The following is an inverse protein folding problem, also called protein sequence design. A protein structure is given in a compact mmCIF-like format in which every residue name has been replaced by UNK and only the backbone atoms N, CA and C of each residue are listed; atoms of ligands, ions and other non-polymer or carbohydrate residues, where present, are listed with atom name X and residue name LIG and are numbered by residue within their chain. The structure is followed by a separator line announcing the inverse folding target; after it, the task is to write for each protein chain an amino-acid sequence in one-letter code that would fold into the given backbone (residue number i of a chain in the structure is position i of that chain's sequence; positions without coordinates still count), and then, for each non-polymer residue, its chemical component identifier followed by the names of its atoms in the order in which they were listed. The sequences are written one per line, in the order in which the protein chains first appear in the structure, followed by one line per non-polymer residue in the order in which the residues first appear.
data_IF_369775529226
#
_entry.id   IF_369775529226
#
_cell.length_a   1.000
_cell.length_b   1.000
_cell.length_c   1.000
_cell.angle_alpha   90.00
_cell.angle_beta   90.00
_cell.angle_gamma   90.00
#
_symmetry.space_group_name_H-M   'P 1'
#
loop_
_entity.id
_entity.type
_entity.pdbx_description
1 polymer ?
#
# COMPACT_ATOMS: atom_id res chain seq x y z
N UNK A 1 21.72 34.42 -21.46
CA UNK A 1 21.40 35.39 -22.81
C UNK A 1 19.37 35.11 -22.76
N UNK A 2 19.01 35.86 -22.21
CA UNK A 2 18.17 37.39 -22.43
C UNK A 2 17.48 37.18 -21.19
N UNK A 3 17.81 38.13 -20.68
CA UNK A 3 17.61 39.73 -20.78
C UNK A 3 15.97 40.00 -20.12
N UNK A 4 15.58 40.32 -18.95
CA UNK A 4 14.74 41.63 -18.76
C UNK A 4 14.06 41.88 -19.98
N UNK A 5 12.43 41.84 -20.00
CA UNK A 5 11.44 42.80 -20.11
C UNK A 5 9.80 42.27 -20.15
N UNK A 6 9.21 42.42 -19.06
CA UNK A 6 8.17 43.15 -19.25
C UNK A 6 7.79 43.15 -17.90
N UNK A 7 8.08 44.59 -16.95
CA UNK A 7 7.95 45.58 -15.43
C UNK A 7 7.92 46.76 -16.02
N UNK A 8 6.79 46.95 -16.85
CA UNK A 8 6.34 48.48 -16.83
C UNK A 8 5.04 48.42 -17.48
N UNK A 9 3.77 48.59 -16.70
CA UNK A 9 2.33 48.73 -16.81
C UNK A 9 1.66 48.16 -16.05
N UNK A 10 1.49 48.76 -15.00
CA UNK A 10 0.54 49.06 -14.26
C UNK A 10 0.84 49.65 -13.08
N UNK A 11 1.35 50.87 -12.50
CA UNK A 11 1.78 51.80 -12.10
C UNK A 11 -0.06 53.16 -12.54
N UNK A 12 -0.39 52.94 -11.18
CA UNK A 12 -1.28 53.90 -10.75
C UNK A 12 -2.38 53.56 -9.77
N UNK A 13 -2.09 54.35 -8.78
CA UNK A 13 -2.78 53.80 -7.61
C UNK A 13 -3.14 53.08 -6.66
N UNK A 14 -2.24 52.69 -5.77
CA UNK A 14 -3.01 52.88 -4.74
C UNK A 14 -2.07 53.78 -3.46
N UNK A 15 -2.71 54.37 -2.95
CA UNK A 15 -2.30 55.70 -1.81
C UNK A 15 -2.24 55.23 -0.83
N UNK A 16 -1.10 54.05 -0.40
CA UNK A 16 -0.62 53.65 0.57
C UNK A 16 -0.09 55.31 1.85
N UNK A 17 -1.52 55.91 2.51
CA UNK A 17 -1.81 57.02 3.71
C UNK A 17 -1.26 56.12 4.88
N UNK A 18 -0.12 56.27 5.05
CA UNK A 18 0.27 56.37 6.04
C UNK A 18 0.10 57.57 6.93
N UNK A 19 -1.14 57.61 8.18
CA UNK A 19 -1.17 58.78 8.55
C UNK A 19 -1.36 58.39 10.34
N UNK A 20 -0.87 59.68 10.72
CA UNK A 20 -0.67 60.00 12.57
C UNK A 20 -1.90 59.77 13.41
N UNK A 21 -1.95 58.82 13.82
CA UNK A 21 -3.67 58.84 14.87
C UNK A 21 -3.31 59.95 16.18
N UNK A 22 -4.40 60.04 16.50
CA UNK A 22 -4.68 60.81 17.93
C UNK A 22 -5.15 60.46 18.71
N UNK A 23 -4.48 59.38 19.60
CA UNK A 23 -4.33 59.23 21.33
C UNK A 23 -4.97 60.63 22.32
N UNK A 24 -5.38 59.51 22.53
CA UNK A 24 -5.97 60.55 24.33
C UNK A 24 -4.74 60.40 25.35
N UNK A 25 -3.64 59.92 24.98
CA UNK A 25 -1.96 59.78 25.42
C UNK A 25 -1.14 60.62 24.14
N UNK A 26 -0.62 61.42 24.43
CA UNK A 26 0.40 62.17 23.41
C UNK A 26 1.74 61.30 22.91
N UNK A 27 1.49 59.99 22.92
CA UNK A 27 2.71 59.01 22.24
C UNK A 27 2.02 58.54 20.69
N UNK A 28 3.34 58.23 19.74
CA UNK A 28 3.36 57.53 18.54
C UNK A 28 2.03 56.49 18.51
N UNK A 29 1.09 55.68 17.81
CA UNK A 29 0.78 55.16 17.90
C UNK A 29 1.30 53.42 17.38
N UNK A 30 1.46 53.13 18.06
CA UNK A 30 2.36 51.28 18.22
C UNK A 30 1.55 50.56 16.96
N UNK A 31 0.50 50.82 16.20
CA UNK A 31 -0.11 49.93 15.40
C UNK A 31 -0.06 51.14 13.67
N UNK A 32 0.15 50.49 12.95
CA UNK A 32 -0.03 51.44 11.62
C UNK A 32 -1.44 50.84 11.19
N UNK A 33 -2.19 50.91 10.35
CA UNK A 33 -3.48 51.20 9.21
C UNK A 33 -3.08 51.39 7.86
N UNK A 34 -3.57 50.30 7.10
CA UNK A 34 -3.35 50.46 6.13
C UNK A 34 -5.41 49.86 5.13
N UNK A 35 -5.80 51.24 5.02
CA UNK A 35 -7.07 50.83 4.23
C UNK A 35 -7.47 50.15 3.36
N UNK A 36 -7.89 49.35 2.56
CA UNK A 36 -8.61 49.08 1.21
C UNK A 36 -10.14 48.93 0.68
N UNK A 37 -10.38 50.18 0.18
CA UNK A 37 -11.71 50.33 -0.20
C UNK A 37 -12.03 49.42 -1.18
N UNK A 38 -11.32 48.58 -1.90
CA UNK A 38 -11.36 47.99 -3.47
C UNK A 38 -12.10 46.27 -2.54
N UNK A 39 -11.10 46.02 -1.38
CA UNK A 39 -11.83 44.75 -1.18
C UNK A 39 -12.35 44.93 0.53
N UNK A 40 -12.95 46.23 0.84
CA UNK A 40 -13.19 46.42 1.57
C UNK A 40 -12.32 45.12 2.99
N UNK A 41 -11.32 45.88 3.34
CA UNK A 41 -10.92 45.27 3.95
C UNK A 41 -9.77 46.17 4.98
N UNK A 42 -9.49 46.10 6.53
CA UNK A 42 -8.81 47.30 7.23
C UNK A 42 -7.44 46.13 7.52
N UNK A 43 -6.10 46.44 7.33
CA UNK A 43 -5.07 45.75 7.59
C UNK A 43 -4.42 46.40 8.71
N UNK A 44 -4.22 46.01 10.18
CA UNK A 44 -3.68 46.37 11.31
C UNK A 44 -2.21 46.25 11.53
N UNK A 45 -1.09 46.86 10.99
CA UNK A 45 0.14 46.15 10.85
C UNK A 45 1.26 46.61 12.67
N UNK A 46 1.85 46.16 13.53
CA UNK A 46 2.13 46.34 14.61
C UNK A 46 3.35 46.93 13.78
N UNK A 47 3.82 48.21 14.74
CA UNK A 47 5.09 48.89 14.91
C UNK A 47 5.90 48.42 16.02
N UNK A 48 5.30 47.31 16.87
CA UNK A 48 6.40 47.13 18.42
C UNK A 48 6.28 45.79 18.28
N UNK A 49 7.21 44.82 18.78
CA UNK A 49 6.81 43.70 19.72
C UNK A 49 5.76 43.38 20.37
N UNK A 50 5.43 41.93 20.17
CA UNK A 50 4.00 41.78 21.08
C UNK A 50 2.98 42.62 21.54
N UNK A 51 2.64 42.92 20.91
CA UNK A 51 1.05 43.49 20.96
C UNK A 51 0.12 42.85 20.76
N UNK A 52 -1.04 43.14 21.71
CA UNK A 52 -2.12 42.23 21.39
C UNK A 52 -3.19 43.11 21.00
N UNK A 53 -4.09 42.50 19.74
CA UNK A 53 -4.97 43.79 19.49
C UNK A 53 -6.48 43.50 20.24
N UNK A 54 -7.16 43.57 20.84
CA UNK A 54 -8.09 42.84 22.01
C UNK A 54 -9.69 43.35 21.59
N UNK A 55 -9.26 44.96 20.94
CA UNK A 55 -10.78 45.40 20.10
C UNK A 55 -11.06 46.27 19.11
N UNK A 56 -11.41 45.91 18.11
CA UNK A 56 -11.79 46.93 16.64
C UNK A 56 -13.05 47.67 16.20
N UNK A 57 -13.04 48.61 16.76
CA UNK A 57 -14.20 49.44 16.43
C UNK A 57 -14.06 50.36 14.76
N UNK A 58 -15.03 49.85 13.75
CA UNK A 58 -14.95 50.40 12.80
C UNK A 58 -16.02 51.40 12.85
N UNK A 59 -15.90 52.80 12.34
CA UNK A 59 -17.16 54.13 12.26
C UNK A 59 -17.42 54.22 13.34
N UNK A 60 -16.99 54.30 15.09
CA UNK A 60 -17.63 53.95 16.20
C UNK A 60 -18.31 53.35 17.04
N UNK A 61 -18.51 51.97 15.71
CA UNK A 61 -19.14 50.49 16.05
C UNK A 61 -20.29 50.99 15.00
N UNK A 62 -20.65 52.01 13.81
CA UNK A 62 -21.80 51.74 13.26
C UNK A 62 -21.19 50.79 11.68
N UNK A 63 -19.93 50.32 11.27
CA UNK A 63 -19.73 49.53 10.80
C UNK A 63 -19.68 48.06 11.40
N UNK A 64 -20.03 47.30 10.41
CA UNK A 64 -19.97 45.61 10.53
C UNK A 64 -18.49 45.39 10.31
N UNK A 65 -17.59 44.92 11.30
CA UNK A 65 -16.37 43.87 10.55
C UNK A 65 -16.76 42.47 11.05
N UNK A 66 -15.80 41.47 10.57
CA UNK A 66 -15.76 40.27 11.19
C UNK A 66 -15.38 40.34 12.43
N UNK A 67 -16.52 40.23 13.58
CA UNK A 67 -16.88 39.79 14.93
C UNK A 67 -16.79 38.58 15.14
N UNK A 68 -16.49 37.88 14.46
CA UNK A 68 -16.63 36.84 15.03
C UNK A 68 -15.20 35.35 14.66
N UNK A 69 -14.38 36.11 15.18
CA UNK A 69 -12.83 35.71 15.27
C UNK A 69 -13.00 34.36 16.25
N UNK A 70 -14.06 34.31 17.96
CA UNK A 70 -13.96 33.13 18.52
C UNK A 70 -15.37 32.85 18.03
N UNK A 71 -15.84 32.63 17.27
CA UNK A 71 -16.97 31.54 16.62
C UNK A 71 -16.82 30.77 15.66
N UNK A 72 -14.99 31.48 14.69
CA UNK A 72 -14.55 30.97 13.61
C UNK A 72 -13.33 30.11 14.14
N UNK A 73 -12.97 30.25 14.66
CA UNK A 73 -12.13 29.55 15.81
C UNK A 73 -12.53 28.56 16.47
N UNK A 74 -13.77 28.34 17.52
CA UNK A 74 -14.40 27.31 17.61
C UNK A 74 -14.73 26.49 16.71
N UNK A 75 -15.45 27.08 15.72
CA UNK A 75 -15.67 26.39 14.30
C UNK A 75 -14.33 25.65 13.66
N UNK A 76 -13.46 26.30 13.46
CA UNK A 76 -12.31 25.29 13.17
C UNK A 76 -12.03 24.23 14.39
N UNK A 77 -11.91 24.64 15.41
CA UNK A 77 -11.65 23.67 16.29
C UNK A 77 -12.41 22.45 16.37
N UNK A 78 -13.68 22.53 16.05
CA UNK A 78 -14.87 21.29 15.51
C UNK A 78 -14.35 20.55 14.42
N UNK A 79 -14.01 21.52 13.60
CA UNK A 79 -13.83 20.57 12.07
C UNK A 79 -12.41 19.79 12.16
N UNK A 80 -11.35 20.11 13.26
CA UNK A 80 -10.16 19.63 13.80
C UNK A 80 -10.22 18.23 14.29
N UNK A 81 -11.45 18.30 15.29
CA UNK A 81 -11.98 17.18 16.15
C UNK A 81 -12.37 16.33 15.39
N UNK A 82 -13.07 16.25 14.43
CA UNK A 82 -13.79 15.60 13.20
C UNK A 82 -12.25 15.21 12.77
N UNK A 83 -11.59 15.37 11.35
CA UNK A 83 -10.78 15.39 11.37
C UNK A 83 -9.78 14.18 12.35
N UNK A 84 -9.53 14.62 13.54
CA UNK A 84 -8.81 13.55 14.38
C UNK A 84 -9.91 11.97 14.75
N UNK A 85 -10.82 12.58 14.63
CA UNK A 85 -11.71 11.19 14.74
C UNK A 85 -11.85 10.52 13.81
N UNK A 86 -11.28 10.92 12.34
CA UNK A 86 -11.66 10.31 11.17
C UNK A 86 -10.58 9.57 10.74
N UNK A 87 -8.98 9.90 11.79
CA UNK A 87 -8.15 9.69 11.44
C UNK A 87 -7.70 8.24 12.85
N UNK A 88 -8.27 8.47 13.77
CA UNK A 88 -8.25 7.68 14.57
C UNK A 88 -8.60 6.31 14.19
N UNK A 89 -10.37 6.19 13.19
CA UNK A 89 -10.46 5.65 12.78
C UNK A 89 -10.04 4.63 11.58
N UNK A 90 -9.29 5.52 10.74
CA UNK A 90 -8.38 4.81 9.54
C UNK A 90 -7.38 3.91 10.26
N UNK A 91 -6.94 4.59 11.52
CA UNK A 91 -6.01 3.84 12.26
C UNK A 91 -6.28 2.30 12.42
N UNK A 92 -7.40 2.13 13.39
CA UNK A 92 -8.05 1.00 13.56
C UNK A 92 -8.54 0.41 12.21
N UNK A 93 -8.75 0.59 11.27
CA UNK A 93 -9.47 -0.24 10.36
C UNK A 93 -8.23 -0.51 9.84
N UNK A 94 -7.26 0.12 9.53
CA UNK A 94 -5.77 -0.42 8.84
C UNK A 94 -4.70 -1.81 10.31
N UNK A 95 -5.09 -1.15 11.42
CA UNK A 95 -5.02 -2.48 12.44
C UNK A 95 -5.85 -3.94 12.24
N UNK A 96 -7.13 -3.49 11.82
CA UNK A 96 -8.11 -4.67 11.90
C UNK A 96 -7.42 -5.42 10.35
N UNK A 97 -7.09 -4.58 9.38
CA UNK A 97 -6.66 -5.04 8.70
C UNK A 97 -5.34 -6.18 8.67
N UNK A 98 -3.97 -5.61 9.44
CA UNK A 98 -3.05 -6.80 9.71
C UNK A 98 -3.28 -7.29 9.73
N UNK A 99 -4.36 -7.66 11.55
CA UNK A 99 -4.65 -8.96 12.47
C UNK A 99 -5.57 -9.54 11.67
N UNK A 100 -6.03 -8.96 10.50
CA UNK A 100 -6.91 -10.39 9.37
C UNK A 100 -6.10 -11.05 8.47
N UNK A 101 -5.12 -10.35 8.08
CA UNK A 101 -3.82 -10.69 7.07
C UNK A 101 -3.21 -11.90 7.92
N UNK A 102 -2.53 -11.46 9.38
CA UNK A 102 -1.86 -12.53 9.86
C UNK A 102 -2.80 -13.68 10.49
N UNK A 103 -4.54 -13.86 10.38
CA UNK A 103 -5.13 -14.58 10.79
C UNK A 103 -5.27 -15.71 9.59
N UNK A 104 -5.28 -15.07 8.11
CA UNK A 104 -5.36 -15.59 7.38
C UNK A 104 -3.91 -16.62 6.99
N UNK A 105 -2.85 -16.17 7.23
CA UNK A 105 -1.75 -17.00 7.03
C UNK A 105 -1.68 -17.82 8.26
N UNK A 106 -1.74 -17.54 9.40
CA UNK A 106 -2.00 -18.77 10.50
C UNK A 106 -3.25 -19.94 10.16
N UNK A 107 -4.51 -19.71 9.06
CA UNK A 107 -5.27 -20.61 8.67
C UNK A 107 -4.77 -21.34 7.55
N UNK A 108 -4.33 -20.89 6.27
CA UNK A 108 -3.60 -21.19 5.24
C UNK A 108 -2.41 -21.72 6.08
N UNK A 109 -1.77 -22.05 6.95
CA UNK A 109 -0.34 -22.40 7.66
C UNK A 109 -0.79 -23.95 8.11
N UNK A 110 -2.02 -23.85 9.25
CA UNK A 110 -2.79 -25.08 9.54
C UNK A 110 -3.41 -25.98 8.33
N UNK A 111 -4.16 -25.46 7.09
CA UNK A 111 -4.77 -26.03 6.12
C UNK A 111 -3.89 -26.97 5.29
N UNK A 112 -2.17 -26.09 5.26
CA UNK A 112 -1.31 -26.61 4.55
C UNK A 112 -1.04 -27.79 5.45
N UNK A 113 -0.63 -27.80 6.39
CA UNK A 113 -0.14 -28.61 7.66
C UNK A 113 -1.08 -30.16 7.74
N UNK A 114 -2.29 -29.93 7.88
CA UNK A 114 -3.07 -30.92 7.82
C UNK A 114 -3.41 -32.25 7.11
N UNK A 115 -2.29 -32.26 6.08
CA UNK A 115 -2.38 -33.47 5.03
C UNK A 115 -0.96 -34.25 5.16
N UNK A 116 -1.00 -35.48 5.01
CA UNK A 116 -0.56 -36.29 5.57
C UNK A 116 0.53 -37.55 4.37
N UNK A 117 -0.38 -36.64 3.05
CA UNK A 117 -0.03 -37.57 1.70
C UNK A 117 -0.24 -36.90 0.88
N UNK A 118 1.03 -36.62 -0.57
CA UNK A 118 0.88 -36.13 -1.01
C UNK A 118 -0.20 -35.70 -2.32
N UNK A 119 -0.70 -36.96 -2.72
CA UNK A 119 -2.08 -36.77 -3.39
C UNK A 119 -2.44 -35.84 -3.06
N UNK A 120 -3.53 -36.20 -1.54
CA UNK A 120 -4.72 -35.71 -1.18
C UNK A 120 -4.33 -34.09 -0.89
N UNK A 121 -2.99 -33.82 -0.66
CA UNK A 121 -2.36 -32.20 -0.68
C UNK A 121 -2.96 -31.91 -1.46
N UNK A 122 -1.90 -32.34 -3.28
CA UNK A 122 -2.33 -31.97 -4.33
C UNK A 122 -3.86 -31.07 -4.57
N UNK A 123 -4.39 -32.67 -4.90
CA UNK A 123 -6.11 -32.45 -5.02
C UNK A 123 -6.68 -31.14 -4.51
N UNK A 124 -6.75 -31.40 -3.05
CA UNK A 124 -7.13 -30.05 -2.56
C UNK A 124 -6.56 -28.44 -2.83
N UNK A 125 -4.99 -28.52 -3.09
CA UNK A 125 -4.37 -27.35 -3.07
C UNK A 125 -5.03 -26.82 -5.16
N UNK A 126 -4.52 -27.57 -5.70
CA UNK A 126 -5.29 -27.44 -7.01
C UNK A 126 -6.33 -27.34 -7.28
N UNK A 127 -7.68 -27.79 -6.53
CA UNK A 127 -9.28 -27.35 -6.24
C UNK A 127 -9.32 -25.84 -5.65
N UNK A 128 -8.47 -25.91 -4.66
CA UNK A 128 -8.70 -24.45 -3.91
C UNK A 128 -8.21 -23.37 -5.14
N UNK A 129 -7.15 -23.37 -5.93
CA UNK A 129 -6.68 -22.75 -7.02
C UNK A 129 -7.64 -22.19 -8.02
N UNK A 130 -7.91 -23.53 -8.54
CA UNK A 130 -8.79 -23.35 -9.73
C UNK A 130 -10.53 -22.82 -9.29
N UNK A 131 -11.24 -22.88 -8.12
CA UNK A 131 -11.86 -22.47 -7.28
C UNK A 131 -11.82 -20.90 -7.71
N UNK A 132 -10.43 -20.72 -6.92
CA UNK A 132 -9.91 -19.14 -7.12
C UNK A 132 -10.11 -17.61 -8.51
N UNK A 133 -9.25 -18.84 -9.33
CA UNK A 133 -9.69 -18.76 -10.91
C UNK A 133 -10.91 -18.15 -11.40
N UNK A 134 -11.99 -19.61 -11.18
CA UNK A 134 -12.99 -19.21 -11.55
C UNK A 134 -13.95 -18.08 -10.65
N UNK A 135 -13.80 -17.76 -9.22
CA UNK A 135 -14.36 -16.66 -8.65
C UNK A 135 -13.39 -15.23 -9.70
N UNK A 136 -12.53 -15.05 -9.83
CA UNK A 136 -11.77 -14.28 -10.25
C UNK A 136 -12.29 -13.60 -12.03
N UNK A 137 -11.76 -15.04 -12.72
CA UNK A 137 -12.91 -14.68 -13.94
C UNK A 137 -14.50 -14.21 -13.51
N UNK A 138 -15.41 -14.58 -12.93
CA UNK A 138 -16.27 -14.28 -12.45
C UNK A 138 -16.66 -12.78 -12.39
N UNK A 139 -15.65 -11.96 -11.55
CA UNK A 139 -15.58 -11.11 -10.57
C UNK A 139 -15.57 -10.15 -12.12
N UNK A 140 -14.25 -10.09 -12.35
CA UNK A 140 -14.15 -9.66 -14.24
C UNK A 140 -15.17 -9.46 -14.90
N UNK A 141 -16.14 -10.43 -15.13
CA UNK A 141 -17.36 -10.25 -15.68
C UNK A 141 -18.94 -10.22 -15.14
N UNK A 142 -18.57 -9.26 -14.20
CA UNK A 142 -20.20 -8.66 -13.47
C UNK A 142 -20.39 -9.35 -12.25
N UNK A 143 -20.01 -10.52 -11.87
CA UNK A 143 -20.16 -11.58 -10.79
C UNK A 143 -19.64 -11.70 -9.21
N UNK A 144 -18.75 -10.25 -9.07
CA UNK A 144 -18.61 -10.04 -7.99
C UNK A 144 -18.75 -10.99 -6.24
N UNK A 145 -20.21 -11.26 -6.57
CA UNK A 145 -20.46 -11.28 -5.09
C UNK A 145 -19.59 -12.98 -4.77
N UNK A 146 -19.77 -14.01 -6.01
CA UNK A 146 -18.85 -15.11 -5.53
C UNK A 146 -17.29 -15.21 -4.74
N UNK A 147 -16.30 -14.22 -5.42
CA UNK A 147 -14.94 -13.63 -5.21
C UNK A 147 -15.28 -13.47 -3.56
N UNK A 148 -16.22 -12.66 -3.21
CA UNK A 148 -16.08 -12.05 -1.88
C UNK A 148 -16.10 -13.06 -0.68
N UNK A 149 -16.97 -13.68 -1.07
CA UNK A 149 -17.37 -15.28 0.03
C UNK A 149 -16.43 -16.82 -0.48
N UNK A 150 -15.20 -16.38 -1.25
CA UNK A 150 -14.25 -17.16 -1.28
C UNK A 150 -13.32 -17.15 0.41
N UNK A 151 -13.26 -18.65 0.97
CA UNK A 151 -12.40 -18.89 2.10
C UNK A 151 -10.91 -17.39 2.00
N UNK A 152 -10.74 -16.95 3.03
CA UNK A 152 -9.73 -16.01 2.88
C UNK A 152 -8.26 -16.74 2.62
N UNK A 153 -8.29 -18.14 3.25
CA UNK A 153 -7.01 -18.72 3.25
C UNK A 153 -6.35 -18.87 1.90
N UNK A 154 -7.62 -19.58 1.14
CA UNK A 154 -7.77 -19.50 -0.35
C UNK A 154 -7.31 -18.78 -1.25
N UNK A 155 -7.85 -17.07 -0.82
CA UNK A 155 -7.61 -15.38 -1.57
C UNK A 155 -6.17 -15.65 -1.31
N UNK A 156 -5.45 -15.95 -0.39
CA UNK A 156 -4.32 -15.28 0.38
C UNK A 156 -3.51 -17.14 -0.42
N UNK A 157 -3.57 -17.82 -0.61
CA UNK A 157 -2.94 -19.07 -1.39
C UNK A 157 -2.56 -18.58 -3.10
N UNK A 158 -3.94 -18.12 -3.79
CA UNK A 158 -3.86 -17.65 -4.86
C UNK A 158 -3.01 -16.60 -5.28
N UNK A 159 -2.97 -15.85 -4.32
CA UNK A 159 -1.91 -14.49 -4.14
C UNK A 159 -0.21 -14.42 -4.30
N UNK A 160 -0.04 -16.09 -3.11
CA UNK A 160 0.81 -16.39 -3.28
C UNK A 160 1.56 -17.48 -4.56
N UNK A 161 0.67 -18.14 -4.78
CA UNK A 161 0.85 -18.64 -6.03
C UNK A 161 1.33 -17.67 -7.73
N UNK A 162 0.59 -16.79 -7.36
CA UNK A 162 0.52 -15.68 -8.63
C UNK A 162 -0.69 -16.01 -9.12
N UNK A 163 -1.39 -14.88 -9.82
CA UNK A 163 -2.84 -14.42 -10.36
C UNK A 163 -2.98 -15.15 -11.51
N UNK A 164 -2.34 -16.08 -12.27
CA UNK A 164 -2.66 -16.69 -13.18
C UNK A 164 -2.20 -18.13 -13.41
N UNK A 165 -3.08 -18.66 -12.66
CA UNK A 165 -2.70 -20.97 -12.70
C UNK A 165 -2.72 -20.77 -14.30
N UNK A 166 -4.17 -20.05 -14.79
CA UNK A 166 -3.83 -20.55 -16.26
C UNK A 166 -3.07 -19.74 -17.05
N UNK A 167 -2.22 -18.49 -16.97
CA UNK A 167 -0.98 -18.28 -17.78
C UNK A 167 0.17 -18.57 -17.72
N UNK A 168 0.83 -19.08 -19.12
CA UNK A 168 1.53 -19.78 -19.46
C UNK A 168 3.27 -18.29 -18.92
N UNK A 169 2.77 -17.57 -18.25
CA UNK A 169 3.83 -16.27 -18.00
C UNK A 169 3.79 -16.15 -16.53
N UNK A 170 3.24 -17.10 -15.56
CA UNK A 170 3.39 -17.07 -14.28
C UNK A 170 5.13 -17.52 -13.87
N UNK A 171 5.79 -16.33 -13.45
CA UNK A 171 7.25 -16.49 -13.39
C UNK A 171 7.30 -17.08 -11.70
N UNK A 172 6.82 -16.85 -10.47
CA UNK A 172 7.00 -17.22 -9.63
C UNK A 172 7.70 -18.64 -9.25
N UNK A 173 8.76 -18.67 -8.70
CA UNK A 173 9.55 -20.22 -8.15
C UNK A 173 8.23 -20.98 -8.05
N UNK A 174 7.62 -20.97 -6.71
CA UNK A 174 6.49 -21.58 -5.78
C UNK A 174 4.97 -21.94 -7.36
N UNK A 175 4.93 -21.26 -8.29
CA UNK A 175 4.09 -21.61 -9.36
C UNK A 175 4.64 -22.52 -10.14
N UNK A 176 5.78 -22.45 -10.78
CA UNK A 176 6.53 -23.57 -11.32
C UNK A 176 6.57 -24.71 -10.12
N UNK A 177 7.30 -24.76 -9.05
CA UNK A 177 7.42 -25.80 -8.29
C UNK A 177 5.83 -26.71 -8.42
N UNK A 178 5.07 -25.59 -7.68
CA UNK A 178 3.06 -26.20 -7.60
C UNK A 178 2.64 -26.68 -9.25
N UNK A 179 2.46 -25.78 -9.90
CA UNK A 179 1.86 -25.91 -11.20
C UNK A 179 2.45 -26.21 -12.11
N UNK A 180 3.38 -26.01 -12.69
CA UNK A 180 4.54 -26.17 -13.81
C UNK A 180 4.09 -26.22 -15.01
N UNK A 181 4.18 -27.47 -15.70
CA UNK A 181 3.71 -27.88 -16.93
C UNK A 181 2.31 -28.19 -17.00
N UNK A 182 1.81 -28.55 -15.32
CA UNK A 182 0.25 -28.76 -15.82
C UNK A 182 -0.78 -27.67 -15.64
N UNK A 183 -0.64 -27.75 -16.95
CA UNK A 183 -2.15 -26.50 -17.44
C UNK A 183 -3.80 -26.92 -16.64
N UNK A 184 -4.03 -26.04 -15.57
CA UNK A 184 -5.29 -26.21 -15.40
C UNK A 184 -6.55 -26.09 -16.01
N UNK A 185 -5.77 -25.68 -17.02
CA UNK A 185 -7.16 -25.69 -18.26
C UNK A 185 -7.66 -27.21 -18.26
N UNK A 186 -6.71 -28.08 -18.18
CA UNK A 186 -7.21 -29.59 -18.66
C UNK A 186 -7.74 -29.71 -17.10
N UNK A 187 -7.55 -29.22 -15.99
CA UNK A 187 -8.68 -29.86 -14.84
C UNK A 187 -10.10 -29.37 -15.35
N UNK A 188 -10.48 -30.09 -15.90
CA UNK A 188 -12.26 -29.79 -15.60
C UNK A 188 -12.60 -30.89 -17.39
N UNK A 189 -11.73 -30.82 -18.01
CA UNK A 189 -12.05 -30.98 -19.36
C UNK A 189 -12.30 -33.02 -19.71
N UNK A 190 -13.59 -33.42 -19.44
CA UNK A 190 -13.98 -34.53 -19.81
C UNK A 190 -13.22 -35.09 -20.38
N UNK A 191 -12.68 -36.40 -19.66
CA UNK A 191 -11.46 -37.20 -20.39
C UNK A 191 -9.63 -37.43 -19.74
N UNK A 192 -9.85 -36.75 -19.25
CA UNK A 192 -8.14 -36.61 -18.45
C UNK A 192 -8.29 -36.92 -16.77
N UNK A 193 -8.39 -38.39 -17.02
CA UNK A 193 -8.63 -38.79 -15.40
C UNK A 193 -7.52 -39.35 -14.58
N UNK A 194 -6.29 -39.02 -15.14
CA UNK A 194 -5.13 -39.10 -14.73
C UNK A 194 -3.87 -38.52 -14.38
N UNK A 195 -3.73 -38.43 -13.52
CA UNK A 195 -2.78 -38.31 -12.04
C UNK A 195 -2.34 -37.09 -12.28
N UNK A 196 -2.47 -35.90 -12.26
CA UNK A 196 -2.36 -34.39 -12.17
C UNK A 196 -0.86 -34.21 -11.01
N UNK A 197 -0.83 -35.30 -9.96
CA UNK A 197 0.58 -35.81 -9.26
C UNK A 197 1.49 -35.56 -9.94
N UNK A 198 2.96 -35.15 -9.98
CA UNK A 198 4.03 -34.82 -10.99
C UNK A 198 4.65 -35.82 -10.36
N UNK A 199 4.70 -36.55 -9.07
CA UNK A 199 5.83 -37.97 -9.04
C UNK A 199 5.21 -38.99 -9.49
N UNK A 200 3.63 -39.36 -9.60
CA UNK A 200 3.25 -40.40 -10.29
C UNK A 200 3.48 -40.44 -11.71
N UNK A 201 3.37 -39.28 -12.47
CA UNK A 201 3.82 -38.88 -13.83
C UNK A 201 4.57 -39.32 -14.45
N UNK A 202 5.97 -39.06 -13.45
CA UNK A 202 7.69 -39.16 -13.66
C UNK A 202 7.72 -40.77 -13.07
N UNK A 203 7.37 -41.00 -12.36
CA UNK A 203 7.21 -42.82 -12.07
C UNK A 203 6.69 -43.51 -13.37
N UNK A 204 5.80 -43.30 -13.69
CA UNK A 204 4.98 -43.68 -15.08
C UNK A 204 6.61 -44.06 -16.14
N UNK A 205 6.83 -42.67 -16.10
CA UNK A 205 7.84 -42.54 -17.44
C UNK A 205 9.04 -43.00 -17.53
N UNK A 206 9.36 -43.33 -16.30
CA UNK A 206 10.49 -43.91 -15.64
C UNK A 206 10.17 -45.67 -15.82
N UNK A 207 9.21 -45.83 -15.68
CA UNK A 207 9.20 -47.23 -15.80
C UNK A 207 8.90 -47.81 -17.28
N UNK A 208 8.50 -47.08 -18.18
CA UNK A 208 8.04 -46.85 -19.80
C UNK A 208 9.36 -46.84 -20.52
N UNK A 209 10.14 -46.06 -19.91
CA UNK A 209 11.47 -46.00 -20.57
C UNK A 209 12.20 -46.84 -20.38
N UNK A 210 12.27 -47.28 -19.33
CA UNK A 210 13.26 -48.41 -18.98
C UNK A 210 12.70 -50.10 -19.33
N UNK A 211 11.33 -50.11 -19.61
CA UNK A 211 10.81 -51.53 -20.56
C UNK A 211 10.50 -51.19 -21.79
N UNK A 212 11.13 -50.07 -22.55
CA UNK A 212 11.09 -49.69 -24.02
C UNK A 212 9.90 -50.05 -24.54
N UNK A 213 8.57 -49.31 -23.66
CA UNK A 213 7.22 -48.99 -23.87
C UNK A 213 7.23 -47.74 -24.72
N UNK A 214 6.73 -47.58 -26.08
CA UNK A 214 6.32 -46.35 -26.62
C UNK A 214 6.82 -45.36 -26.49
N UNK A 215 8.00 -45.05 -26.49
CA UNK A 215 8.87 -44.05 -26.29
C UNK A 215 8.30 -42.32 -27.32
N UNK A 216 7.84 -42.44 -27.82
CA UNK A 216 7.53 -41.80 -28.72
C UNK A 216 6.15 -40.61 -28.34
N UNK A 217 5.54 -41.85 -27.70
CA UNK A 217 4.20 -40.90 -27.78
C UNK A 217 4.18 -40.00 -26.05
N UNK A 218 5.39 -40.27 -25.40
CA UNK A 218 5.62 -40.00 -23.62
C UNK A 218 6.66 -38.63 -23.92
N UNK A 219 7.51 -38.59 -24.73
CA UNK A 219 8.21 -37.61 -25.18
C UNK A 219 7.48 -36.45 -25.92
N UNK A 220 6.51 -36.18 -26.84
CA UNK A 220 5.75 -35.41 -27.43
C UNK A 220 4.32 -35.52 -27.05
N UNK A 221 3.43 -36.18 -26.75
CA UNK A 221 2.37 -35.97 -25.96
C UNK A 221 2.23 -35.30 -24.67
N UNK A 222 3.59 -35.92 -24.02
CA UNK A 222 3.41 -35.21 -22.48
C UNK A 222 4.53 -34.52 -22.24
N UNK A 223 4.02 -33.34 -21.59
CA UNK A 223 5.13 -32.25 -21.28
C UNK A 223 5.66 -33.31 -19.94
N UNK A 224 6.34 -34.28 -19.99
CA UNK A 224 7.42 -34.87 -18.59
C UNK A 224 8.38 -33.99 -18.69
N UNK A 225 9.52 -33.60 -19.91
CA UNK A 225 10.23 -32.92 -19.03
C UNK A 225 9.99 -31.71 -18.39
N UNK A 226 9.44 -31.14 -19.01
CA UNK A 226 8.41 -29.98 -18.36
C UNK A 226 8.50 -30.32 -16.61
N UNK A 227 7.76 -31.22 -16.24
CA UNK A 227 7.56 -31.47 -14.72
C UNK A 227 8.85 -31.48 -13.65
N UNK A 228 10.14 -32.17 -14.82
CA UNK A 228 10.80 -32.72 -14.46
C UNK A 228 12.24 -31.59 -13.63
N UNK A 229 12.09 -30.18 -15.02
CA UNK A 229 12.10 -29.19 -15.10
C UNK A 229 11.58 -27.93 -14.19
N UNK A 230 10.14 -27.72 -14.21
CA UNK A 230 9.33 -26.93 -13.37
C UNK A 230 9.65 -27.32 -12.13
N UNK A 231 8.34 -28.31 -11.75
CA UNK A 231 8.44 -28.85 -10.34
C UNK A 231 9.65 -29.57 -9.69
N UNK A 232 10.47 -29.92 -10.01
CA UNK A 232 11.62 -30.91 -9.31
C UNK A 232 12.47 -29.91 -9.45
N UNK A 233 13.27 -29.56 -10.52
CA UNK A 233 14.28 -29.00 -10.29
C UNK A 233 13.89 -27.23 -9.77
N UNK A 234 12.38 -26.58 -9.98
CA UNK A 234 11.97 -25.21 -9.42
C UNK A 234 12.11 -25.91 -8.09
N UNK A 235 11.58 -27.07 -7.09
CA UNK A 235 11.44 -26.66 -5.73
C UNK A 235 13.68 -26.97 -5.27
N UNK A 236 13.88 -27.35 -6.14
CA UNK A 236 15.36 -27.91 -5.37
C UNK A 236 15.99 -26.25 -5.34
N UNK A 237 15.76 -25.22 -6.22
CA UNK A 237 16.11 -24.21 -6.26
C UNK A 237 15.60 -23.07 -5.83
N UNK A 238 14.34 -23.50 -5.15
CA UNK A 238 13.71 -22.49 -4.04
C UNK A 238 14.12 -23.25 -2.64
N UNK A 239 14.81 -24.29 -2.27
CA UNK A 239 14.96 -24.70 -1.33
C UNK A 239 16.02 -24.01 -0.57
N UNK A 240 15.86 -22.83 0.69
CA UNK A 240 16.29 -22.32 1.28
C UNK A 240 17.68 -23.11 2.18
N UNK A 241 17.51 -24.27 2.90
CA UNK A 241 18.55 -25.53 3.44
C UNK A 241 18.20 -26.64 2.90
N UNK A 242 19.17 -27.11 1.98
CA UNK A 242 19.17 -28.02 1.48
C UNK A 242 19.62 -29.15 2.65
N UNK A 243 19.96 -28.72 3.89
CA UNK A 243 19.83 -29.75 4.85
C UNK A 243 19.26 -30.23 5.77
N UNK A 244 17.76 -29.74 5.23
CA UNK A 244 16.10 -30.21 6.15
C UNK A 244 15.97 -31.35 5.38
N UNK A 245 17.11 -32.10 4.32
CA UNK A 245 16.43 -33.08 3.58
C UNK A 245 16.94 -33.94 3.50
N UNK A 246 17.96 -34.64 5.04
CA UNK A 246 19.21 -35.57 5.10
C UNK A 246 19.31 -36.55 4.13
N UNK A 247 18.00 -36.99 3.47
CA UNK A 247 17.75 -38.56 2.95
C UNK A 247 17.80 -38.37 1.51
N UNK A 248 18.22 -37.04 1.03
CA UNK A 248 18.66 -36.69 -0.24
C UNK A 248 19.45 -36.10 -0.82
N UNK A 249 20.20 -36.26 -1.48
CA UNK A 249 22.12 -35.16 -2.23
C UNK A 249 20.62 -33.80 -3.25
N UNK A 250 20.27 -32.47 -2.76
CA UNK A 250 19.82 -32.02 -3.55
C UNK A 250 20.74 -31.94 -4.99
N UNK A 251 22.32 -31.60 -4.99
CA UNK A 251 22.81 -31.25 -5.55
C UNK A 251 23.33 -32.62 -6.53
N UNK A 252 23.22 -33.45 -5.94
CA UNK A 252 23.60 -34.83 -7.02
C UNK A 252 22.28 -34.89 -7.84
N UNK A 253 20.82 -34.95 -7.20
CA UNK A 253 19.70 -35.13 -7.70
C UNK A 253 19.91 -33.81 -9.12
N UNK A 254 19.96 -33.03 -8.43
CA UNK A 254 20.03 -31.58 -9.61
C UNK A 254 20.84 -31.86 -10.91
N UNK A 255 22.25 -32.43 -10.57
CA UNK A 255 23.12 -33.10 -11.80
C UNK A 255 22.60 -34.03 -12.64
N UNK A 256 21.71 -34.55 -11.89
CA UNK A 256 21.57 -36.04 -12.30
C UNK A 256 20.09 -35.79 -13.10
N UNK A 257 19.38 -34.71 -13.16
CA UNK A 257 17.79 -34.05 -14.03
C UNK A 257 18.63 -33.43 -14.80
N UNK A 258 19.02 -32.48 -14.61
CA UNK A 258 20.18 -32.00 -15.69
C UNK A 258 21.16 -32.60 -16.76
N UNK A 259 21.48 -33.60 -16.14
CA UNK A 259 21.82 -35.15 -17.38
C UNK A 259 20.51 -35.84 -18.12
N UNK A 260 19.36 -35.51 -18.10
CA UNK A 260 18.31 -35.73 -18.87
C UNK A 260 17.14 -34.60 -19.64
N UNK A 261 17.14 -33.58 -18.52
CA UNK A 261 16.50 -32.73 -19.24
C UNK A 261 17.47 -31.06 -19.15
N UNK A 262 17.42 -29.93 -20.11
CA UNK A 262 18.27 -29.42 -20.46
C UNK A 262 17.29 -27.80 -19.91
N UNK A 263 17.85 -26.98 -19.90
CA UNK A 263 17.42 -25.76 -18.64
C UNK A 263 16.01 -24.99 -19.75
N UNK A 264 15.52 -25.78 -20.83
CA UNK A 264 14.36 -25.33 -21.62
C UNK A 264 13.51 -26.01 -21.25
N UNK A 265 13.36 -27.15 -20.86
CA UNK A 265 12.99 -28.62 -20.54
C UNK A 265 12.61 -29.19 -21.64
N UNK A 266 13.31 -29.43 -22.37
CA UNK A 266 13.57 -30.14 -24.07
C UNK A 266 15.05 -31.41 -23.09
N UNK A 267 14.68 -32.34 -23.95
CA UNK A 267 15.81 -33.65 -23.66
C UNK A 267 17.61 -32.70 -23.53
N UNK A 268 18.34 -33.19 -22.24
CA UNK A 268 19.62 -32.77 -22.49
C UNK A 268 20.63 -33.53 -23.50
N UNK A 269 21.63 -33.10 -23.79
CA UNK A 269 22.63 -33.13 -24.83
C UNK A 269 23.59 -34.78 -24.48
N UNK A 270 23.16 -35.75 -25.83
CA UNK A 270 24.22 -36.43 -25.58
C UNK A 270 22.64 -37.80 -24.08
N UNK A 271 21.40 -37.14 -24.27
CA UNK A 271 20.75 -38.30 -23.33
C UNK A 271 19.85 -38.93 -24.48
N UNK A 272 19.67 -38.79 -25.70
CA UNK A 272 19.42 -39.22 -26.97
C UNK A 272 20.45 -39.31 -27.97
N UNK A 273 20.42 -40.37 -28.35
CA UNK A 273 20.92 -40.75 -29.83
C UNK A 273 20.09 -41.07 -30.93
N UNK A 274 20.44 -39.97 -31.90
CA UNK A 274 19.27 -39.85 -32.70
C UNK A 274 17.58 -40.33 -32.17
N UNK A 275 16.73 -41.23 -32.81
CA UNK A 275 15.47 -40.99 -31.59
C UNK A 275 15.62 -42.08 -30.65
N UNK A 276 16.84 -42.28 -30.19
CA UNK A 276 16.44 -43.54 -29.08
C UNK A 276 17.37 -43.02 -27.54
N UNK A 277 16.77 -43.56 -26.25
CA UNK A 277 17.66 -43.54 -25.60
C UNK A 277 19.03 -43.45 -25.46
N UNK A 278 20.43 -42.46 -25.25
CA UNK A 278 21.33 -43.25 -24.99
C UNK A 278 21.69 -44.34 -23.71
N UNK A 279 22.90 -44.87 -24.13
CA UNK A 279 23.48 -45.60 -22.79
C UNK A 279 23.80 -44.65 -21.82
N UNK A 280 24.03 -44.14 -21.73
CA UNK A 280 24.14 -42.86 -20.71
C UNK A 280 22.68 -42.40 -20.54
N UNK A 281 22.08 -42.07 -21.34
CA UNK A 281 20.65 -42.22 -20.65
C UNK A 281 19.81 -42.55 -19.89
N UNK A 282 20.04 -44.14 -20.23
CA UNK A 282 19.63 -45.34 -19.63
C UNK A 282 20.30 -45.42 -17.97
N UNK A 283 21.35 -45.00 -17.83
CA UNK A 283 22.06 -44.97 -16.90
C UNK A 283 21.41 -44.02 -16.23
N UNK A 284 21.21 -42.54 -16.52
CA UNK A 284 20.71 -41.69 -15.78
C UNK A 284 19.31 -41.77 -14.68
N UNK A 285 18.36 -42.38 -16.05
CA UNK A 285 17.27 -42.94 -15.59
C UNK A 285 17.10 -43.92 -14.95
N UNK A 286 17.91 -44.87 -14.61
CA UNK A 286 17.76 -45.80 -13.37
C UNK A 286 18.31 -45.30 -12.41
N UNK A 287 19.05 -44.51 -12.55
CA UNK A 287 19.79 -44.13 -10.96
C UNK A 287 18.57 -43.23 -10.34
N UNK A 288 17.85 -42.14 -11.34
CA UNK A 288 17.01 -41.26 -11.23
C UNK A 288 15.58 -41.95 -10.37
N UNK A 289 15.58 -43.28 -11.22
CA UNK A 289 14.22 -44.23 -10.35
C UNK A 289 14.45 -44.88 -9.36
N UNK A 290 15.59 -45.01 -9.01
CA UNK A 290 16.29 -45.63 -7.81
C UNK A 290 16.09 -44.66 -6.83
N UNK A 291 16.32 -43.27 -6.67
CA UNK A 291 15.96 -42.25 -5.67
C UNK A 291 14.71 -41.61 -5.83
N UNK A 292 13.76 -42.34 -6.74
CA UNK A 292 12.48 -41.36 -7.02
C UNK A 292 11.53 -41.49 -5.80
N UNK A 293 11.69 -42.47 -4.66
CA UNK A 293 10.97 -42.69 -3.49
C UNK A 293 11.19 -41.10 -2.63
N UNK A 294 12.89 -41.18 -2.74
CA UNK A 294 13.10 -40.22 -1.83
C UNK A 294 12.60 -38.58 -2.35
N UNK A 295 12.71 -38.41 -3.87
CA UNK A 295 12.37 -37.12 -4.45
C UNK A 295 10.99 -37.19 -4.26
N UNK A 296 9.77 -38.10 -4.17
CA UNK A 296 8.83 -37.82 -3.60
C UNK A 296 8.51 -37.65 -2.18
N UNK A 297 9.40 -38.08 -1.45
CA UNK A 297 9.63 -37.46 -0.27
C UNK A 297 9.69 -35.93 0.15
N UNK A 298 10.77 -35.47 -0.63
CA UNK A 298 11.25 -34.43 -0.69
C UNK A 298 10.24 -33.60 -1.12
N UNK A 299 9.75 -33.56 -2.36
CA UNK A 299 8.64 -32.65 -2.93
C UNK A 299 7.51 -32.25 -1.92
N UNK A 300 7.22 -33.69 -1.60
CA UNK A 300 6.42 -32.98 -0.29
C UNK A 300 6.47 -32.27 0.56
N UNK A 301 7.84 -32.47 1.02
CA UNK A 301 8.03 -31.56 2.63
C UNK A 301 8.44 -30.30 1.99
N UNK A 302 8.79 -30.56 0.94
CA UNK A 302 9.07 -28.76 0.41
C UNK A 302 7.91 -28.03 0.00
N UNK A 303 6.76 -28.44 -0.45
CA UNK A 303 5.68 -28.03 -0.71
C UNK A 303 5.14 -27.45 0.65
N UNK A 304 4.64 -28.17 1.46
CA UNK A 304 4.21 -27.74 2.77
C UNK A 304 5.30 -26.99 3.62
N UNK A 305 6.67 -26.82 3.11
CA UNK A 305 7.48 -25.61 3.72
C UNK A 305 7.25 -24.53 3.02
N UNK A 306 7.35 -24.50 1.68
CA UNK A 306 7.41 -23.68 0.56
C UNK A 306 6.15 -22.44 0.94
N UNK A 307 4.54 -23.05 0.64
CA UNK A 307 3.59 -22.60 0.62
C UNK A 307 2.74 -21.42 2.00
N UNK A 308 3.72 -22.05 3.07
CA UNK A 308 3.35 -20.69 3.97
C UNK A 308 4.83 -19.97 4.17
N UNK A 309 5.64 -20.30 3.85
CA UNK A 309 7.10 -19.16 3.73
C UNK A 309 6.94 -18.39 2.58
N UNK A 310 5.96 -18.55 1.33
CA UNK A 310 5.78 -17.32 0.37
C UNK A 310 5.09 -16.89 0.83
N UNK A 311 3.56 -17.20 1.47
CA UNK A 311 2.23 -16.78 1.86
C UNK A 311 2.96 -15.69 3.13
N UNK A 312 4.16 -16.09 4.02
CA UNK A 312 4.56 -15.37 4.85
C UNK A 312 5.41 -13.82 4.45
N UNK A 313 6.04 -14.16 3.27
CA UNK A 313 6.47 -13.52 2.45
C UNK A 313 5.76 -12.13 1.91
N UNK A 314 5.15 -12.58 1.33
CA UNK A 314 3.63 -12.14 0.97
C UNK A 314 2.90 -11.72 1.46
N UNK A 315 2.45 -11.93 3.11
CA UNK A 315 1.70 -11.39 3.94
C UNK A 315 2.46 -9.72 4.58
N UNK A 316 4.03 -10.24 5.00
CA UNK A 316 4.65 -8.84 5.06
C UNK A 316 4.67 -7.89 4.42
N UNK A 317 4.81 -8.50 3.19
CA UNK A 317 4.91 -6.92 2.31
C UNK A 317 3.62 -6.03 2.39
N UNK A 318 2.09 -7.03 2.78
CA UNK A 318 0.94 -6.69 2.73
C UNK A 318 0.67 -5.69 4.05
N UNK A 319 1.41 -6.35 5.14
CA UNK A 319 1.61 -5.63 6.55
C UNK A 319 2.37 -4.17 6.46
N UNK A 320 3.48 -3.97 5.76
CA UNK A 320 4.31 -3.09 5.46
C UNK A 320 3.70 -2.08 4.93
N UNK A 321 2.56 -2.45 4.07
CA UNK A 321 1.95 -1.33 3.17
C UNK A 321 1.18 -0.74 4.15
N UNK A 322 0.15 -1.35 5.01
CA UNK A 322 -0.60 -1.01 6.46
C UNK A 322 -0.13 -0.54 6.67
N UNK A 323 1.21 -0.86 7.46
CA UNK A 323 2.08 -0.40 8.81
C UNK A 323 2.39 1.37 8.64
N UNK A 324 3.10 1.58 7.42
CA UNK A 324 3.36 2.75 6.90
C UNK A 324 2.22 3.34 6.37
N UNK A 325 0.61 3.36 5.71
CA UNK A 325 -0.46 4.25 5.95
C UNK A 325 -0.82 4.71 8.06
N UNK A 326 -0.48 3.67 8.55
CA UNK A 326 -0.65 4.00 10.38
C UNK A 326 0.19 5.02 10.47
N UNK A 327 1.45 4.82 10.16
CA UNK A 327 2.62 5.96 10.32
C UNK A 327 2.20 7.33 9.87
N UNK A 328 1.84 7.20 8.77
CA UNK A 328 1.85 8.46 8.13
C UNK A 328 0.20 9.36 8.80
N UNK A 329 -1.02 8.70 9.00
CA UNK A 329 -2.01 9.02 10.16
C UNK A 329 -1.91 9.53 11.29
N UNK A 330 -0.83 8.59 12.13
CA UNK A 330 -0.35 8.84 13.18
C UNK A 330 0.53 10.38 13.26
N UNK A 331 0.97 10.71 12.20
CA UNK A 331 2.00 11.79 11.88
C UNK A 331 0.73 13.41 12.23
N UNK A 332 -0.14 12.53 11.53
CA UNK A 332 -1.30 13.89 10.98
C UNK A 332 -2.04 13.93 12.25
N UNK A 333 -2.30 12.78 12.65
CA UNK A 333 -3.01 13.11 14.02
C UNK A 333 -2.32 14.13 15.49
N UNK A 334 -1.09 13.46 15.27
CA UNK A 334 -0.19 14.48 16.20
C UNK A 334 -0.12 15.79 15.81
N UNK A 335 -0.15 16.51 14.71
CA UNK A 335 0.02 17.50 14.12
C UNK A 335 -1.33 18.20 14.61
N UNK A 336 -2.50 17.71 14.37
CA UNK A 336 -3.94 17.96 14.55
C UNK A 336 -4.32 18.45 15.79
N UNK A 337 -3.91 17.31 17.18
CA UNK A 337 -4.15 17.53 18.47
C UNK A 337 -3.44 18.73 18.65
N UNK A 338 -1.63 18.89 18.53
CA UNK A 338 -1.02 20.18 18.84
C UNK A 338 -1.69 21.34 18.11
N UNK A 339 -2.65 21.35 17.15
CA UNK A 339 -3.45 22.58 16.90
C UNK A 339 -4.91 23.00 17.51
N UNK A 340 -4.91 21.55 18.11
CA UNK A 340 -6.32 21.80 18.28
C UNK A 340 -6.13 22.23 19.83
N UNK A 341 -5.00 22.13 20.93
CA UNK A 341 -4.56 22.16 22.09
C UNK A 341 -4.24 23.68 21.80
N UNK A 342 -3.66 24.38 21.12
CA UNK A 342 -3.48 25.62 20.76
C UNK A 342 -4.61 26.79 21.00
N UNK A 343 -5.49 26.15 19.51
CA UNK A 343 -7.01 26.58 19.32
C UNK A 343 -7.82 26.82 20.79
N UNK A 344 -7.75 25.48 21.15
CA UNK A 344 -8.66 25.44 22.78
C UNK A 344 -8.32 26.42 23.71
N UNK A 345 -6.98 26.60 24.41
CA UNK A 345 -6.38 27.67 24.97
C UNK A 345 -6.38 29.38 24.27
N UNK A 346 -6.54 29.37 23.24
CA UNK A 346 -6.83 30.73 22.81
C UNK A 346 -8.71 30.80 22.82
N UNK A 347 -8.87 29.83 22.82
CA UNK A 347 -10.10 30.19 23.17
C UNK A 347 -10.74 30.43 24.10
N UNK A 348 -9.72 29.38 25.21
CA UNK A 348 -10.53 29.99 26.81
C UNK A 348 -10.05 31.27 27.60
N UNK A 349 -8.37 31.93 26.54
CA UNK A 349 -8.25 32.97 26.62
C UNK A 349 -9.23 34.37 26.37
N UNK A 350 -9.74 34.33 25.20
CA UNK A 350 -10.36 34.86 24.64
C UNK A 350 -11.83 35.03 25.82
N UNK A 351 -12.48 33.74 25.88
CA UNK A 351 -13.78 33.68 26.70
C UNK A 351 -13.35 34.28 27.57
N UNK A 352 -11.94 34.27 28.50
CA UNK A 352 -11.73 34.33 30.20
C UNK A 352 -12.36 36.47 30.00
N UNK A 353 -11.66 36.53 28.69
CA UNK A 353 -11.22 38.30 28.91
C UNK A 353 -12.72 39.23 28.47
N UNK A 354 -13.84 38.17 27.76
CA UNK A 354 -15.14 38.27 27.71
C UNK A 354 -14.89 39.22 26.09
N UNK A 355 -13.39 38.87 25.07
CA UNK A 355 -13.76 39.55 24.04
C UNK A 355 -13.92 38.72 22.98
N UNK A 356 -14.06 39.52 21.81
CA UNK A 356 -14.77 38.64 20.57
C UNK A 356 -13.45 38.65 19.54
N UNK A 357 -12.45 39.15 20.35
CA UNK A 357 -10.82 39.53 19.39
C UNK A 357 -10.03 39.66 20.22
N UNK A 358 -8.70 38.54 20.12
CA UNK A 358 -7.58 38.44 20.64
C UNK A 358 -6.25 38.13 19.50
N UNK A 359 -5.09 39.30 18.51
CA UNK A 359 -4.41 38.76 17.61
C UNK A 359 -2.94 39.40 18.63
N UNK A 360 -2.32 38.47 18.35
CA UNK A 360 -0.99 38.97 19.29
C UNK A 360 -0.21 39.28 17.52
N UNK A 361 0.36 40.24 17.64
CA UNK A 361 1.39 40.38 16.38
C UNK A 361 3.13 41.08 16.92
N UNK A 362 3.96 40.25 16.05
CA UNK A 362 5.49 40.56 16.50
C UNK A 362 5.75 41.70 15.90
N UNK A 363 6.43 42.61 15.97
CA UNK A 363 7.05 43.65 14.90
C UNK A 363 6.77 43.32 13.26
N UNK A 364 6.05 44.01 12.46
CA UNK A 364 6.08 43.95 11.39
C UNK A 364 4.88 42.99 10.94
N UNK A 365 4.51 42.02 12.02
CA UNK A 365 3.30 41.53 11.38
C UNK A 365 2.35 42.04 11.49
N UNK A 366 0.79 41.65 10.49
CA UNK A 366 -0.05 42.08 10.49
C UNK A 366 -1.91 41.14 10.65
N UNK A 367 -2.68 41.62 10.93
CA UNK A 367 -3.82 41.56 10.72
C UNK A 367 -4.62 41.94 10.18
N UNK A 368 -5.53 41.32 9.26
CA UNK A 368 -6.13 41.91 8.62
C UNK A 368 -7.65 41.77 9.07
N UNK A 369 -8.90 42.58 8.83
CA UNK A 369 -10.31 42.35 8.97
C UNK A 369 -11.03 42.71 7.91
N UNK A 370 -11.83 42.41 7.56
CA UNK A 370 -12.92 43.12 6.34
C UNK A 370 -14.22 43.24 6.94
N UNK A 371 -14.51 44.27 6.07
CA UNK A 371 -15.17 45.35 7.14
C UNK A 371 -16.89 45.79 6.04
N UNK A 372 -17.73 45.70 6.67
CA UNK A 372 -19.00 45.67 5.77
C UNK A 372 -19.72 47.16 5.86
N UNK A 373 -19.46 47.94 5.20
CA UNK A 373 -19.95 49.48 4.67
C UNK A 373 -19.43 50.05 3.67
N UNK A 374 -20.48 50.88 3.34
CA UNK A 374 -19.79 51.57 2.50
C UNK A 374 -18.59 52.85 2.61
N UNK A 375 -18.85 53.29 3.47
CA UNK A 375 -17.36 54.26 3.54
C UNK A 375 -17.02 54.19 5.08
N UNK A 376 -15.83 53.34 5.20
CA UNK A 376 -15.23 53.55 6.31
C UNK A 376 -14.00 54.75 6.61
N UNK A 377 -14.42 55.92 7.63
CA UNK A 377 -13.79 57.19 7.84
C UNK A 377 -13.01 56.73 8.84
N UNK A 378 -13.33 55.74 10.22
CA UNK A 378 -13.15 55.68 11.38
C UNK A 378 -12.40 54.34 11.54
N UNK A 379 -11.43 53.88 11.91
CA UNK A 379 -10.86 52.67 12.71
C UNK A 379 -10.06 52.94 14.03
N UNK A 380 -11.25 52.52 15.17
CA UNK A 380 -10.59 52.46 16.36
C UNK A 380 -9.82 50.71 16.90
N UNK A 381 -8.46 50.77 17.30
CA UNK A 381 -8.01 49.71 17.20
C UNK A 381 -7.54 49.97 19.41
N UNK A 382 -8.27 48.88 19.71
CA UNK A 382 -7.75 48.33 21.00
C UNK A 382 -6.81 47.63 21.54
N UNK A 383 -5.77 47.66 22.06
CA UNK A 383 -4.47 46.94 22.35
C UNK A 383 -4.33 46.73 23.46
N UNK A 384 -3.49 45.53 24.08
CA UNK A 384 -3.08 45.43 25.46
C UNK A 384 -2.36 46.71 26.02
N UNK A 385 -1.23 47.74 25.06
CA UNK A 385 -0.60 48.58 24.83
C UNK A 385 -0.89 49.68 24.74
N UNK A 386 -2.48 50.07 24.80
CA UNK A 386 -2.70 51.19 24.50
C UNK A 386 -4.50 50.96 23.48
N UNK A 387 -4.75 52.47 23.45
CA UNK A 387 -5.84 52.23 22.08
C UNK A 387 -5.48 54.06 21.40
N UNK A 388 -6.25 53.29 20.02
CA UNK A 388 -5.66 54.55 19.02
C UNK A 388 -6.94 54.50 18.06
N UNK A 389 -7.08 55.61 17.60
CA UNK A 389 -8.70 55.92 16.48
C UNK A 389 -7.73 56.46 15.12
N UNK A 390 -7.83 56.22 14.11
CA UNK A 390 -6.93 56.43 13.08
C UNK A 390 -8.46 56.53 11.94
N UNK A 391 -8.66 58.34 11.40
CA UNK A 391 -9.32 58.56 10.92
C UNK A 391 -8.88 58.84 9.64
N UNK A 392 -9.63 58.83 8.41
CA UNK A 392 -9.13 58.81 6.90
C UNK A 392 -10.14 59.97 6.35
N UNK A 393 -9.78 60.77 5.90
CA UNK A 393 -10.30 61.87 4.98
C UNK A 393 -11.29 60.99 3.96
N UNK A 394 -12.38 61.71 3.48
CA UNK A 394 -13.72 61.47 2.63
C UNK A 394 -12.92 61.68 1.19
#
# INVERSE_FOLDING_TARGET
MFFKTYQKLLGASCLALCLVGCGSDSSEPLVGIEKNSFNSTVKIISKTDNIEIQDLKLNRGNCEHDQNFLVKLIQETANAHLFVSEKEKAIKNHQAKIARLQKDLEELTQYVQQFNNLDKFLDNIYNAIAQMDYFKQAKEYGNAEYFDKAPRKFKLLYQTVGSSATSYFNDSVLAKALIGAVSLALIGKVGYTEDYNPIHVVKRMLDDFLSNKLIYKLIYEQNTWGILHDNIIGAIEDTKNPKDYPYINLKELKKLIDSIVDNHGNSADGFLNEDKISKKGLQSLAKLKSMWPSVGKFYFAYLKEAIPRHAKEVTDKMISSEEKSIKANQVELTEATQDIDKMEKAIKDLESKKNTLSVYLKFGESFTAHYKCQNLIEVGVKTDKGAWTFSFNR
#
